data_IF_850812856477
#
_entry.id   IF_850812856477
#
_cell.length_a   1.000
_cell.length_b   1.000
_cell.length_c   1.000
_cell.angle_alpha   90.00
_cell.angle_beta   90.00
_cell.angle_gamma   90.00
#
_symmetry.space_group_name_H-M   'P 1'
#
loop_
_entity.id
_entity.type
_entity.pdbx_description
1 polymer ?
#
# COMPACT_ATOMS: atom_id res chain seq x y z
N UNK A 1 24.08 -80.05 -41.44
CA UNK A 1 23.38 -79.42 -40.70
C UNK A 1 23.13 -77.74 -40.42
N UNK A 2 22.12 -77.22 -41.39
CA UNK A 2 21.79 -75.98 -40.43
C UNK A 2 23.10 -74.54 -40.98
N UNK A 3 22.87 -73.95 -42.07
CA UNK A 3 22.42 -73.34 -42.47
C UNK A 3 23.25 -71.98 -41.99
N UNK A 4 23.70 -71.11 -42.70
CA UNK A 4 23.96 -70.21 -43.43
C UNK A 4 22.85 -68.55 -43.77
N UNK A 5 24.10 -67.58 -43.54
CA UNK A 5 23.96 -66.13 -43.58
C UNK A 5 25.28 -65.57 -44.30
N UNK A 6 25.26 -65.37 -45.39
CA UNK A 6 24.81 -64.92 -47.01
C UNK A 6 24.84 -63.23 -46.43
N UNK A 7 25.62 -62.60 -47.54
CA UNK A 7 26.02 -61.91 -48.42
C UNK A 7 24.87 -60.14 -47.89
N UNK A 8 26.50 -59.55 -47.85
CA UNK A 8 26.22 -58.35 -47.91
C UNK A 8 25.72 -57.89 -49.66
N UNK A 9 24.82 -56.73 -49.44
CA UNK A 9 24.13 -56.28 -50.82
C UNK A 9 23.46 -55.19 -50.29
N UNK A 10 24.54 -54.06 -50.69
CA UNK A 10 24.03 -52.27 -50.74
C UNK A 10 22.86 -52.12 -51.89
N UNK A 11 21.79 -51.43 -51.06
CA UNK A 11 21.21 -50.23 -51.99
C UNK A 11 20.70 -49.08 -51.19
N UNK A 12 21.31 -48.04 -51.70
CA UNK A 12 20.74 -46.63 -51.15
C UNK A 12 19.33 -46.67 -51.67
N UNK A 13 18.29 -46.03 -50.97
CA UNK A 13 17.42 -45.00 -51.54
C UNK A 13 17.10 -43.85 -50.34
N UNK A 14 17.40 -42.43 -50.21
CA UNK A 14 16.84 -41.43 -50.27
C UNK A 14 15.84 -41.29 -48.57
N UNK A 15 16.52 -40.48 -48.14
CA UNK A 15 15.73 -38.80 -47.19
C UNK A 15 14.51 -38.83 -47.35
N UNK A 16 13.55 -38.91 -45.94
CA UNK A 16 12.57 -37.95 -45.43
C UNK A 16 12.53 -38.42 -44.13
N UNK A 17 13.31 -37.34 -42.80
CA UNK A 17 12.94 -37.59 -41.50
C UNK A 17 11.45 -36.51 -41.34
N UNK A 18 10.31 -37.20 -41.35
CA UNK A 18 8.88 -36.54 -40.90
C UNK A 18 8.70 -37.76 -39.65
N UNK A 19 9.23 -38.01 -38.65
CA UNK A 19 8.34 -38.42 -37.47
C UNK A 19 6.40 -38.02 -37.19
N UNK A 20 5.98 -39.00 -37.93
CA UNK A 20 4.92 -38.44 -37.29
C UNK A 20 4.86 -39.72 -35.90
N UNK A 21 4.06 -39.23 -34.84
CA UNK A 21 3.61 -40.11 -33.46
C UNK A 21 2.36 -39.43 -32.81
N UNK A 22 1.34 -39.88 -33.18
CA UNK A 22 0.11 -39.90 -32.14
C UNK A 22 -0.81 -38.93 -31.46
N UNK A 23 -1.46 -38.62 -32.14
CA UNK A 23 -3.07 -38.36 -31.59
C UNK A 23 -3.67 -39.50 -30.37
N UNK A 24 -4.17 -39.33 -28.97
CA UNK A 24 -5.63 -38.85 -29.32
C UNK A 24 -5.44 -37.77 -27.88
N UNK A 25 -6.69 -36.99 -27.48
CA UNK A 25 -8.05 -37.34 -28.15
C UNK A 25 -8.80 -35.48 -27.97
N UNK A 26 -9.88 -35.14 -28.84
CA UNK A 26 -10.95 -34.02 -28.75
C UNK A 26 -11.72 -34.30 -26.90
N UNK A 27 -10.68 -33.67 -25.92
CA UNK A 27 -12.12 -33.37 -24.78
C UNK A 27 -11.54 -31.97 -24.22
N UNK A 28 -12.25 -30.83 -23.95
CA UNK A 28 -11.64 -29.93 -23.29
C UNK A 28 -10.20 -29.39 -23.31
N UNK A 29 -10.18 -28.71 -24.57
CA UNK A 29 -9.79 -27.34 -24.62
C UNK A 29 -10.73 -26.23 -24.31
N UNK A 30 -11.41 -26.49 -23.61
CA UNK A 30 -12.76 -24.98 -22.97
C UNK A 30 -11.82 -24.38 -21.91
N UNK A 31 -11.55 -23.42 -22.81
CA UNK A 31 -11.19 -21.75 -21.79
C UNK A 31 -10.50 -22.16 -20.75
N UNK A 32 -8.73 -21.79 -20.94
CA UNK A 32 -8.32 -20.81 -20.18
C UNK A 32 -8.70 -19.18 -20.86
N UNK A 33 -9.48 -18.97 -20.97
CA UNK A 33 -9.85 -17.13 -21.09
C UNK A 33 -10.03 -17.02 -19.48
N UNK A 34 -8.89 -16.47 -19.37
CA UNK A 34 -8.63 -15.50 -18.62
C UNK A 34 -9.89 -14.29 -18.77
N UNK A 35 -11.07 -14.31 -17.59
CA UNK A 35 -11.97 -13.63 -17.95
C UNK A 35 -11.39 -12.18 -17.47
N UNK A 36 -10.66 -11.24 -18.21
CA UNK A 36 -10.46 -9.84 -17.81
C UNK A 36 -11.63 -9.52 -17.33
N UNK A 37 -11.78 -8.95 -16.07
CA UNK A 37 -12.60 -8.76 -15.44
C UNK A 37 -12.88 -7.41 -15.71
N UNK A 38 -14.22 -7.10 -16.61
CA UNK A 38 -14.54 -5.80 -17.28
C UNK A 38 -14.11 -4.07 -16.61
N UNK A 39 -13.50 -3.70 -16.87
CA UNK A 39 -13.16 -2.42 -16.43
C UNK A 39 -14.54 -1.72 -15.71
N UNK A 40 -14.83 -1.40 -14.83
CA UNK A 40 -16.04 -0.89 -13.53
C UNK A 40 -16.08 0.71 -14.46
N UNK A 41 -17.07 1.20 -14.58
CA UNK A 41 -17.40 2.66 -15.02
C UNK A 41 -18.19 3.35 -14.64
N UNK A 42 -18.63 2.86 -13.08
CA UNK A 42 -19.53 3.62 -11.90
C UNK A 42 -18.58 2.85 -10.54
N UNK A 43 -19.08 3.55 -9.55
CA UNK A 43 -19.04 3.62 -8.34
C UNK A 43 -20.13 1.90 -7.86
N UNK A 44 -19.80 1.32 -7.71
CA UNK A 44 -20.99 0.20 -7.27
C UNK A 44 -21.03 0.03 -5.60
N UNK A 45 -22.37 0.49 -4.80
CA UNK A 45 -21.94 0.22 -3.48
C UNK A 45 -21.81 1.95 -2.78
N UNK A 46 -21.95 2.71 -3.39
CA UNK A 46 -21.92 4.01 -2.83
C UNK A 46 -23.00 4.18 -2.39
N UNK A 47 -23.13 4.95 -0.58
CA UNK A 47 -23.96 5.13 0.15
C UNK A 47 -24.51 6.80 -0.76
N UNK A 48 -25.90 6.68 -0.47
CA UNK A 48 -26.58 7.35 -1.86
C UNK A 48 -26.32 9.17 -0.83
N UNK A 49 -25.49 9.22 0.38
CA UNK A 49 -25.23 10.28 1.03
C UNK A 49 -24.15 10.42 1.05
N UNK A 50 -23.44 9.67 0.18
CA UNK A 50 -22.04 9.96 0.26
C UNK A 50 -21.56 11.04 -0.88
N UNK A 51 -20.71 11.93 -1.27
CA UNK A 51 -20.23 12.42 -1.81
C UNK A 51 -18.69 12.97 -2.08
N UNK A 52 -18.02 11.74 -2.87
CA UNK A 52 -16.33 11.99 -2.86
C UNK A 52 -15.51 13.41 -2.71
N UNK A 53 -15.09 13.93 -1.61
CA UNK A 53 -14.07 15.15 -1.46
C UNK A 53 -13.85 15.31 -2.81
N UNK A 54 -13.32 16.51 -3.13
CA UNK A 54 -12.86 17.06 -4.49
C UNK A 54 -11.20 16.97 -4.69
N UNK A 55 -10.80 16.42 -5.40
CA UNK A 55 -9.14 16.49 -5.45
C UNK A 55 -8.65 17.82 -5.59
N UNK A 56 -7.56 18.11 -5.06
CA UNK A 56 -7.20 19.18 -4.49
C UNK A 56 -7.93 20.20 -3.84
N UNK A 57 -8.67 19.68 -2.92
CA UNK A 57 -9.67 20.51 -1.66
C UNK A 57 -8.72 20.50 -0.47
N UNK A 58 -8.46 21.46 0.24
CA UNK A 58 -7.71 21.54 1.52
C UNK A 58 -8.20 22.16 2.44
N UNK A 59 -9.04 20.96 3.83
CA UNK A 59 -9.26 20.72 4.49
C UNK A 59 -8.80 21.34 5.71
N UNK A 60 -9.51 21.90 6.89
CA UNK A 60 -8.93 22.13 8.11
C UNK A 60 -8.65 20.73 9.13
N UNK A 61 -7.55 20.69 9.76
CA UNK A 61 -7.68 19.49 11.07
C UNK A 61 -8.84 19.25 11.50
N UNK A 62 -9.68 18.27 11.66
CA UNK A 62 -10.46 17.78 12.57
C UNK A 62 -11.75 17.67 11.64
N UNK A 63 -11.35 18.12 10.28
CA UNK A 63 -12.59 17.54 9.29
C UNK A 63 -13.14 16.81 8.61
N UNK A 64 -13.43 15.90 7.71
CA UNK A 64 -13.78 15.16 7.50
C UNK A 64 -13.78 14.58 5.75
N UNK A 65 -12.82 14.08 5.31
CA UNK A 65 -12.79 13.76 3.68
C UNK A 65 -13.40 12.33 3.70
N UNK A 66 -14.27 12.32 2.15
CA UNK A 66 -14.91 11.40 1.42
C UNK A 66 -14.28 10.83 0.89
N UNK A 67 -13.53 9.44 1.53
CA UNK A 67 -12.51 9.22 0.32
C UNK A 67 -12.94 7.79 -0.36
N UNK A 68 -12.85 7.31 -1.52
CA UNK A 68 -12.86 6.34 -2.33
C UNK A 68 -11.66 5.52 -3.10
N UNK A 69 -11.28 4.56 -2.24
CA UNK A 69 -10.58 3.38 -2.86
C UNK A 69 -11.27 2.41 -3.47
N UNK A 70 -10.40 1.94 -4.37
CA UNK A 70 -11.01 1.15 -5.60
C UNK A 70 -9.44 -0.85 -5.48
N UNK A 71 -9.99 -1.53 -5.52
CA UNK A 71 -9.56 -2.93 -5.26
C UNK A 71 -8.79 -2.99 -6.73
N UNK A 72 -7.36 -3.15 -6.83
CA UNK A 72 -6.37 -3.41 -8.22
C UNK A 72 -7.04 -4.37 -8.77
N UNK A 73 -7.73 -5.41 -8.25
CA UNK A 73 -7.54 -6.55 -9.23
C UNK A 73 -9.28 -6.80 -9.74
N UNK A 74 -9.79 -5.94 -9.12
CA UNK A 74 -11.61 -6.64 -8.67
C UNK A 74 -12.21 -4.84 -9.39
N UNK A 75 -11.27 -3.81 -8.87
CA UNK A 75 -12.23 -2.73 -9.34
C UNK A 75 -12.98 -2.19 -8.33
N UNK A 76 -13.46 -2.50 -7.33
CA UNK A 76 -14.64 -2.85 -6.28
C UNK A 76 -13.90 -1.61 -5.25
N UNK A 77 -14.95 -0.48 -5.41
CA UNK A 77 -14.69 0.11 -4.15
C UNK A 77 -15.15 0.27 -3.16
N UNK A 78 -14.12 0.53 -1.82
CA UNK A 78 -14.45 0.69 -0.33
C UNK A 78 -14.44 2.45 -0.64
N UNK A 79 -15.75 2.84 0.24
CA UNK A 79 -15.92 4.31 0.62
C UNK A 79 -15.28 4.67 2.53
N UNK A 80 -14.50 5.38 2.18
CA UNK A 80 -14.20 5.90 3.41
C UNK A 80 -14.41 7.07 4.52
N UNK A 81 -14.52 7.75 5.21
CA UNK A 81 -14.75 8.90 5.72
C UNK A 81 -13.08 8.37 6.48
N UNK A 82 -12.70 10.30 6.56
CA UNK A 82 -11.13 10.04 7.03
C UNK A 82 -10.90 10.95 7.37
N UNK A 83 -10.66 11.32 9.26
CA UNK A 83 -10.23 13.06 9.43
C UNK A 83 -8.63 12.74 9.98
N UNK A 84 -8.00 13.69 9.93
CA UNK A 84 -6.74 13.90 10.48
C UNK A 84 -6.83 14.68 11.75
N UNK A 85 -6.40 14.22 12.76
CA UNK A 85 -6.63 15.42 14.07
C UNK A 85 -5.22 16.61 13.83
N UNK A 86 -5.84 17.26 14.75
CA UNK A 86 -4.75 18.01 15.01
C UNK A 86 -3.43 17.93 15.48
N UNK A 87 -2.39 18.13 15.19
CA UNK A 87 -0.81 17.52 15.03
C UNK A 87 -1.07 17.87 16.90
N UNK A 88 -0.11 16.63 17.33
CA UNK A 88 0.43 16.79 18.55
C UNK A 88 2.10 16.44 18.44
N UNK A 89 2.17 17.36 19.46
CA UNK A 89 3.70 17.69 19.51
C UNK A 89 4.43 17.03 20.39
N UNK A 90 5.59 15.58 20.42
CA UNK A 90 6.13 14.93 21.16
C UNK A 90 7.18 15.42 21.67
N UNK A 91 7.44 15.97 22.78
CA UNK A 91 9.65 15.33 22.86
C UNK A 91 10.23 14.21 22.86
N UNK A 92 11.29 13.90 22.45
CA UNK A 92 12.06 12.73 22.12
C UNK A 92 12.07 11.61 23.42
N UNK A 93 11.93 12.40 24.69
CA UNK A 93 11.60 11.44 25.76
C UNK A 93 10.41 10.53 25.61
N UNK A 94 9.48 11.77 25.46
CA UNK A 94 7.79 10.73 24.86
C UNK A 94 7.83 9.52 24.51
N UNK A 95 8.59 9.95 23.09
CA UNK A 95 8.39 8.99 21.71
C UNK A 95 9.04 7.71 22.37
N UNK A 96 10.01 7.94 23.14
CA UNK A 96 10.96 6.89 23.96
C UNK A 96 10.31 5.86 24.51
N UNK A 97 9.42 6.75 25.61
CA UNK A 97 8.26 6.04 26.00
C UNK A 97 7.38 5.23 25.36
N UNK A 98 7.35 5.78 24.29
CA UNK A 98 5.78 5.00 23.25
C UNK A 98 6.46 3.51 22.89
N UNK A 99 7.60 4.15 22.38
CA UNK A 99 8.90 3.00 21.66
C UNK A 99 10.00 1.75 21.85
N UNK A 100 9.59 1.97 23.37
CA UNK A 100 10.44 1.20 24.74
C UNK A 100 12.27 1.46 24.14
N UNK A 101 13.04 2.48 23.07
CA UNK A 101 14.11 2.66 23.02
C UNK A 101 14.37 3.95 22.55
N UNK A 102 15.39 4.52 22.29
CA UNK A 102 16.04 5.95 21.72
C UNK A 102 15.36 5.72 20.53
N UNK A 103 14.51 6.86 20.00
CA UNK A 103 14.08 6.82 18.49
C UNK A 103 15.48 7.68 17.73
N UNK A 104 16.42 8.08 18.13
CA UNK A 104 18.08 8.05 17.21
C UNK A 104 18.67 6.76 16.87
N UNK A 105 18.26 5.83 17.78
CA UNK A 105 19.31 4.82 17.70
C UNK A 105 18.04 3.62 16.90
N UNK A 106 17.17 3.89 15.85
CA UNK A 106 16.26 2.94 15.40
C UNK A 106 16.96 3.08 13.73
N UNK A 107 16.99 2.00 13.45
CA UNK A 107 17.72 1.85 12.04
C UNK A 107 19.15 2.03 12.06
N UNK A 108 20.03 1.83 13.55
CA UNK A 108 21.27 2.14 12.98
C UNK A 108 22.06 0.80 12.63
N UNK A 109 22.82 0.37 11.98
CA UNK A 109 23.84 -0.58 11.54
C UNK A 109 24.25 -1.19 12.87
N UNK A 110 24.34 -2.67 13.18
CA UNK A 110 25.48 -3.36 14.11
C UNK A 110 26.92 -2.98 13.52
N UNK A 111 27.49 -2.16 14.85
CA UNK A 111 29.40 -1.71 14.02
C UNK A 111 29.66 -3.00 13.86
N UNK A 112 30.35 -2.70 12.93
CA UNK A 112 31.74 -4.13 12.24
C UNK A 112 32.87 -3.96 13.57
N UNK A 113 33.42 -5.12 13.64
CA UNK A 113 34.94 -5.56 14.47
C UNK A 113 35.68 -4.33 14.36
N UNK A 114 35.95 -3.54 15.12
CA UNK A 114 37.18 -2.74 15.35
C UNK A 114 36.49 -1.06 14.79
N UNK A 115 35.39 -0.96 14.43
CA UNK A 115 34.63 0.14 13.97
C UNK A 115 33.86 1.34 15.56
N UNK A 116 34.10 2.31 15.50
CA UNK A 116 33.14 3.02 16.53
C UNK A 116 31.66 3.06 15.79
N UNK A 117 30.81 2.76 17.41
CA UNK A 117 29.40 2.47 16.84
C UNK A 117 28.91 3.96 16.34
N UNK A 118 28.05 3.81 15.20
CA UNK A 118 27.23 4.78 14.60
C UNK A 118 26.77 5.93 15.91
N UNK A 119 26.47 6.90 15.57
CA UNK A 119 26.25 8.03 16.89
C UNK A 119 24.51 7.85 16.83
N UNK A 120 23.64 8.03 17.02
CA UNK A 120 22.64 8.43 17.44
C UNK A 120 21.92 9.27 16.50
N UNK A 121 20.89 9.51 15.82
CA UNK A 121 20.50 11.11 15.54
C UNK A 121 20.06 11.60 16.61
N UNK A 122 19.71 13.27 17.04
CA UNK A 122 19.09 13.56 18.10
C UNK A 122 18.35 14.50 17.59
N UNK A 123 17.10 13.61 18.42
CA UNK A 123 15.76 15.04 17.88
C UNK A 123 15.16 15.81 19.43
N UNK A 124 15.11 17.49 18.61
CA UNK A 124 14.31 17.82 19.60
C UNK A 124 13.11 17.39 19.74
N UNK A 125 12.49 17.06 19.11
CA UNK A 125 10.74 16.72 19.08
C UNK A 125 10.16 15.99 17.77
N UNK A 126 9.07 15.44 17.88
CA UNK A 126 8.34 14.81 16.93
C UNK A 126 7.22 15.34 16.56
N UNK A 127 6.26 15.51 15.54
CA UNK A 127 5.24 15.89 15.51
C UNK A 127 3.92 14.70 14.54
N UNK A 128 3.07 14.41 15.44
CA UNK A 128 2.08 13.00 14.95
C UNK A 128 0.61 13.61 14.40
N UNK A 129 0.30 13.02 13.05
CA UNK A 129 -0.51 13.43 12.86
C UNK A 129 -1.55 12.12 13.00
N UNK A 130 -2.60 11.96 13.32
CA UNK A 130 -3.29 10.73 13.62
C UNK A 130 -4.25 10.78 12.54
N UNK A 131 -4.41 9.96 11.73
CA UNK A 131 -5.67 9.75 10.99
C UNK A 131 -6.15 8.11 10.72
N UNK A 132 -7.99 9.12 10.85
CA UNK A 132 -8.80 8.22 11.19
C UNK A 132 -9.33 7.65 10.03
N UNK A 133 -9.57 6.22 9.71
CA UNK A 133 -9.76 6.02 8.64
C UNK A 133 -11.48 4.87 8.99
N UNK A 134 -12.77 5.40 8.53
CA UNK A 134 -13.96 4.73 8.91
C UNK A 134 -14.23 4.39 7.81
N UNK A 135 -14.33 2.80 7.24
CA UNK A 135 -15.34 2.56 6.15
C UNK A 135 -16.35 3.09 6.50
N UNK A 136 -17.63 3.18 5.35
CA UNK A 136 -18.71 3.69 5.23
C UNK A 136 -19.79 2.80 4.56
N UNK A 137 -18.98 2.44 3.19
CA UNK A 137 -19.29 1.43 2.70
C UNK A 137 -18.23 0.63 1.97
N UNK A 138 -18.67 -1.09 1.72
CA UNK A 138 -17.68 -1.74 1.16
C UNK A 138 -18.53 -2.68 0.11
N UNK A 139 -17.41 -2.56 -0.99
CA UNK A 139 -18.02 -2.93 -2.29
C UNK A 139 -18.38 -4.31 -1.93
N UNK A 140 -18.90 -5.57 -2.89
CA UNK A 140 -19.61 -7.14 -2.94
C UNK A 140 -18.18 -7.54 -3.05
N UNK A 141 -18.29 -9.11 -2.20
CA UNK A 141 -16.75 -9.46 -2.44
C UNK A 141 -15.43 -9.66 -1.28
N UNK A 142 -14.88 -10.54 -1.60
CA UNK A 142 -13.13 -10.56 -0.67
C UNK A 142 -12.18 -9.84 -1.57
N UNK A 143 -12.02 -8.51 -0.93
CA UNK A 143 -10.96 -7.71 -1.63
C UNK A 143 -9.91 -6.93 -0.93
N UNK A 144 -8.78 -6.93 -1.41
CA UNK A 144 -7.92 -5.66 -0.74
C UNK A 144 -7.85 -4.40 -1.54
N UNK A 145 -8.04 -3.08 -0.92
CA UNK A 145 -7.56 -2.02 -1.48
C UNK A 145 -6.61 -1.82 -1.01
N UNK A 146 -5.70 -0.57 -2.01
CA UNK A 146 -4.63 0.24 -1.86
C UNK A 146 -5.27 1.17 -1.09
N UNK A 147 -5.10 1.06 0.56
CA UNK A 147 -5.34 2.21 1.22
C UNK A 147 -4.67 3.34 0.42
N UNK A 148 -5.11 4.85 0.58
CA UNK A 148 -4.61 6.10 0.63
C UNK A 148 -2.71 6.30 0.75
N UNK A 149 -1.91 6.65 0.08
CA UNK A 149 -0.52 7.31 0.66
C UNK A 149 -0.60 8.78 1.16
N UNK A 150 0.51 9.11 2.05
CA UNK A 150 0.16 10.11 2.78
C UNK A 150 1.83 10.63 2.52
N UNK A 151 1.72 12.49 2.39
CA UNK A 151 2.58 13.26 2.11
C UNK A 151 3.16 13.90 3.54
N UNK A 152 3.85 14.41 4.35
CA UNK A 152 3.52 15.32 5.07
C UNK A 152 4.16 16.82 4.14
N UNK A 153 3.89 17.48 4.33
CA UNK A 153 4.03 18.81 3.69
C UNK A 153 4.56 20.16 4.59
N UNK A 154 5.37 20.87 4.71
CA UNK A 154 5.96 21.98 4.99
C UNK A 154 4.75 23.28 4.64
N UNK A 155 5.30 24.29 5.48
CA UNK A 155 4.40 25.30 5.37
C UNK A 155 4.34 25.75 3.60
N UNK A 156 4.92 25.93 2.70
CA UNK A 156 5.36 26.16 1.51
C UNK A 156 4.58 25.09 0.53
N UNK A 157 4.22 23.82 1.17
CA UNK A 157 3.67 22.83 0.32
C UNK A 157 4.33 21.67 -0.03
N UNK A 158 5.62 21.95 0.29
CA UNK A 158 6.87 20.93 -0.36
C UNK A 158 7.20 19.70 0.85
N UNK A 159 7.38 18.87 0.12
CA UNK A 159 8.08 17.78 1.22
C UNK A 159 9.00 17.67 2.53
N UNK A 160 8.07 17.55 3.60
CA UNK A 160 8.85 17.58 5.11
C UNK A 160 9.49 16.72 5.38
N UNK A 161 10.48 16.50 6.67
CA UNK A 161 11.24 15.01 7.19
C UNK A 161 9.86 14.72 7.58
N UNK A 162 10.25 13.30 7.03
CA UNK A 162 9.19 12.33 7.79
C UNK A 162 9.56 11.24 8.58
N UNK A 163 9.32 10.28 9.58
CA UNK A 163 9.57 8.56 10.05
C UNK A 163 9.23 7.73 8.75
N UNK A 164 10.56 6.98 8.60
CA UNK A 164 9.71 5.74 7.83
C UNK A 164 9.18 4.70 8.39
N UNK A 165 9.27 4.39 9.60
CA UNK A 165 9.18 2.96 10.46
C UNK A 165 8.42 3.49 11.90
N UNK A 166 7.65 2.87 11.96
CA UNK A 166 6.97 3.01 13.53
C UNK A 166 6.02 3.60 13.99
N UNK A 167 5.67 4.44 13.10
CA UNK A 167 5.12 6.07 12.92
C UNK A 167 3.33 5.74 14.44
N UNK A 168 2.87 4.66 14.09
CA UNK A 168 2.11 4.22 14.92
C UNK A 168 2.58 4.36 16.53
N UNK A 169 3.55 3.49 16.93
CA UNK A 169 4.02 3.52 17.62
C UNK A 169 4.60 4.93 18.75
N UNK A 170 5.55 5.62 17.35
CA UNK A 170 6.01 7.28 18.07
C UNK A 170 4.78 7.35 18.43
N UNK A 171 4.11 7.66 17.66
CA UNK A 171 2.44 8.71 18.82
C UNK A 171 1.49 7.84 19.63
N UNK A 172 2.13 6.81 20.20
CA UNK A 172 1.44 5.85 21.10
C UNK A 172 -0.07 5.30 20.44
N UNK A 173 -0.50 4.98 19.01
CA UNK A 173 -1.74 4.56 19.09
C UNK A 173 -1.95 3.14 19.36
N UNK A 174 -2.89 2.88 19.46
CA UNK A 174 -3.30 1.58 20.31
C UNK A 174 -3.37 0.63 19.19
N UNK A 175 -2.42 -0.37 19.24
CA UNK A 175 -2.00 -1.96 17.93
C UNK A 175 -3.85 -2.43 18.12
N UNK A 176 -4.85 -2.28 18.82
CA UNK A 176 -6.22 -2.60 18.28
C UNK A 176 -7.24 -1.44 17.90
N UNK A 177 -6.27 -0.65 17.71
CA UNK A 177 -7.03 0.61 16.87
C UNK A 177 -6.27 0.83 15.20
N UNK A 178 -5.14 0.32 15.28
CA UNK A 178 -3.87 0.39 13.98
C UNK A 178 -5.14 -0.16 12.97
N UNK A 179 -5.03 0.19 11.62
CA UNK A 179 -5.46 0.13 10.72
C UNK A 179 -4.28 -1.67 9.94
N UNK A 180 -5.64 -2.33 9.55
CA UNK A 180 -5.08 -4.05 9.41
C UNK A 180 -4.11 -4.37 8.41
N UNK A 181 -3.49 -5.30 8.49
CA UNK A 181 -2.70 -4.94 7.25
C UNK A 181 -3.13 -5.75 5.49
N UNK A 182 -4.67 -5.93 5.88
CA UNK A 182 -5.66 -6.68 5.02
C UNK A 182 -7.10 -5.73 5.49
N UNK A 183 -7.04 -4.82 4.64
CA UNK A 183 -8.35 -3.82 4.52
C UNK A 183 -9.54 -4.73 4.26
N UNK A 184 -9.98 -6.01 4.14
CA UNK A 184 -10.90 -6.74 3.97
C UNK A 184 -11.11 -7.08 5.80
N UNK A 185 -10.25 -6.65 6.57
CA UNK A 185 -10.39 -7.47 8.31
C UNK A 185 -11.09 -5.89 8.45
N UNK A 186 -11.30 -5.06 7.74
CA UNK A 186 -12.26 -3.79 7.96
C UNK A 186 -13.69 -4.03 8.41
N UNK A 187 -13.70 -3.28 9.21
CA UNK A 187 -15.45 -3.59 9.85
C UNK A 187 -16.17 -2.13 9.56
N UNK A 188 -17.08 -1.81 8.28
CA UNK A 188 -17.98 -0.67 8.41
C UNK A 188 -18.14 0.16 9.90
N UNK A 189 -17.97 1.64 9.63
CA UNK A 189 -18.50 1.99 10.87
C UNK A 189 -17.35 1.99 11.69
N UNK A 190 -16.42 1.03 11.92
CA UNK A 190 -14.98 1.03 12.90
C UNK A 190 -14.10 1.99 12.91
N UNK A 191 -13.84 2.96 13.56
CA UNK A 191 -12.81 3.56 13.30
C UNK A 191 -11.20 2.78 13.59
N UNK A 192 -10.27 3.04 12.54
CA UNK A 192 -9.09 2.26 12.59
C UNK A 192 -8.19 3.67 12.69
N UNK A 193 -7.01 3.67 13.08
CA UNK A 193 -6.05 4.59 13.22
C UNK A 193 -4.63 4.59 12.47
N UNK A 194 -4.07 5.61 12.12
CA UNK A 194 -2.71 5.32 11.22
C UNK A 194 -2.26 6.62 12.01
N UNK A 195 -0.73 6.96 12.67
CA UNK A 195 0.00 7.87 12.73
C UNK A 195 0.92 8.25 11.34
N UNK A 196 1.00 9.66 10.79
CA UNK A 196 2.16 10.21 10.30
C UNK A 196 2.92 11.40 11.26
N UNK A 197 4.02 10.49 11.06
CA UNK A 197 4.84 11.64 11.67
C UNK A 197 5.95 12.30 10.84
N UNK A 198 6.25 13.82 11.47
CA UNK A 198 7.45 14.57 11.36
C UNK A 198 8.13 14.45 12.77
N UNK A 199 9.89 15.11 12.23
CA UNK A 199 10.68 15.50 13.35
C UNK A 199 11.11 16.96 12.98
N UNK A 200 11.79 17.28 14.24
CA UNK A 200 12.42 18.23 14.11
C UNK A 200 13.86 18.28 14.67
N UNK A 201 14.73 18.06 14.39
CA UNK A 201 16.34 17.65 14.94
C UNK A 201 16.92 18.48 16.01
N UNK A 202 17.63 18.24 16.84
CA UNK A 202 18.32 18.90 17.92
C UNK A 202 19.37 20.02 17.78
N UNK A 203 20.14 19.60 16.32
CA UNK A 203 20.78 20.69 16.30
C UNK A 203 20.70 21.15 15.16
N UNK A 204 20.08 20.62 14.23
CA UNK A 204 19.27 21.21 12.59
C UNK A 204 18.36 20.92 12.45
N UNK A 205 17.40 21.77 12.62
CA UNK A 205 15.81 21.21 12.84
C UNK A 205 14.93 20.55 11.34
N UNK A 206 16.05 20.60 10.66
CA UNK A 206 15.49 19.83 9.14
C UNK A 206 13.97 21.05 8.79
N UNK A 207 13.72 20.03 7.81
CA UNK A 207 12.17 20.72 7.68
C UNK A 207 11.03 19.98 7.95
N UNK A 208 10.55 20.87 8.58
CA UNK A 208 9.16 20.33 9.75
C UNK A 208 7.62 20.27 8.92
N UNK A 209 7.35 19.63 9.05
CA UNK A 209 5.92 19.30 8.53
C UNK A 209 4.82 19.70 8.79
N UNK A 210 3.86 20.75 8.80
CA UNK A 210 2.45 21.23 8.77
C UNK A 210 1.20 20.74 8.34
N UNK A 211 2.00 20.16 7.34
CA UNK A 211 0.58 19.77 6.94
C UNK A 211 0.49 18.14 6.27
N UNK A 212 -0.45 17.26 5.93
CA UNK A 212 -0.87 16.09 5.61
C UNK A 212 -1.57 16.00 4.53
N UNK A 213 -1.01 15.37 3.24
CA UNK A 213 -1.62 15.44 2.18
C UNK A 213 -1.99 13.90 2.17
N UNK A 214 -3.52 13.35 1.36
CA UNK A 214 -3.61 11.85 1.47
C UNK A 214 -3.63 12.07 0.08
N UNK A 215 -3.15 11.04 -0.81
CA UNK A 215 -3.60 10.71 -2.32
C UNK A 215 -4.09 9.21 -2.24
N UNK A 216 -4.85 8.97 -3.02
CA UNK A 216 -5.50 7.58 -3.72
C UNK A 216 -4.88 7.34 -4.68
N UNK A 217 -4.57 5.90 -4.94
CA UNK A 217 -4.42 5.14 -6.28
C UNK A 217 -5.25 4.78 -7.05
N UNK A 218 -5.43 5.12 -8.02
CA UNK A 218 -6.55 4.98 -9.44
C UNK A 218 -6.16 3.58 -9.70
N UNK A 219 -7.28 2.18 -9.73
CA UNK A 219 -7.26 1.09 -10.11
C UNK A 219 -6.94 0.95 -11.86
N UNK A 220 -6.57 1.16 -12.27
CA UNK A 220 -7.10 0.49 -13.78
C UNK A 220 -8.59 -0.50 -13.97
N UNK A 221 -8.95 -0.78 -13.20
CA UNK A 221 -10.11 -1.63 -13.40
C UNK A 221 -11.28 -0.91 -12.65
N UNK A 222 -10.77 0.02 -12.38
CA UNK A 222 -12.27 1.20 -12.27
C UNK A 222 -12.32 2.50 -12.60
N UNK A 223 -12.55 3.05 -13.75
CA UNK A 223 -12.39 4.11 -14.20
C UNK A 223 -13.20 5.65 -13.56
N UNK A 224 -13.88 4.80 -13.05
CA UNK A 224 -14.77 5.98 -12.03
C UNK A 224 -14.46 6.47 -10.67
N UNK A 225 -13.39 6.00 -10.03
CA UNK A 225 -12.99 6.40 -9.11
C UNK A 225 -11.81 7.83 -9.42
N UNK A 226 -12.36 8.57 -8.63
CA UNK A 226 -12.11 9.92 -8.83
C UNK A 226 -10.55 10.43 -8.15
N UNK A 227 -9.68 10.34 -8.74
CA UNK A 227 -8.36 10.91 -8.38
C UNK A 227 -8.33 11.98 -6.84
N UNK A 228 -8.52 11.52 -6.03
CA UNK A 228 -8.04 12.19 -5.00
C UNK A 228 -6.66 12.74 -4.29
N UNK A 229 -6.74 13.66 -4.17
CA UNK A 229 -5.28 14.54 -3.35
C UNK A 229 -5.78 15.57 -2.59
N UNK A 230 -5.99 15.55 -1.07
CA UNK A 230 -6.73 16.29 -0.26
C UNK A 230 -5.66 16.30 0.91
N UNK A 231 -5.94 17.61 1.27
CA UNK A 231 -4.64 18.01 2.31
C UNK A 231 -5.30 18.70 3.42
N UNK A 232 -4.88 18.57 4.57
CA UNK A 232 -5.41 18.84 6.07
C UNK A 232 -3.95 20.11 6.64
N UNK A 233 -4.38 21.46 6.70
CA UNK A 233 -3.72 22.06 7.05
C UNK A 233 -4.08 22.81 8.88
#
# INVERSE_FOLDING_TARGET
MKRRTAALGLALVAQAAALSACAPSEADSSAAAGHSAETLTELPGMPDDFTPTEGGEALEFGETAHVVTTGFDTGQPVYFDVTVEKPKKLTSAEVEENIGQDPGEIGLPEPEEGEDPPQPERYDSFTCFIVTFTPVAVGEGNYSVSLPWFKILDPGGLNANFVERGDNAYCGVNPDDEVPAFTGDMEEGREYKRAIVTWTGATAPGIVGTAVELNTVQSPKNSAQPWQSITWK
#
